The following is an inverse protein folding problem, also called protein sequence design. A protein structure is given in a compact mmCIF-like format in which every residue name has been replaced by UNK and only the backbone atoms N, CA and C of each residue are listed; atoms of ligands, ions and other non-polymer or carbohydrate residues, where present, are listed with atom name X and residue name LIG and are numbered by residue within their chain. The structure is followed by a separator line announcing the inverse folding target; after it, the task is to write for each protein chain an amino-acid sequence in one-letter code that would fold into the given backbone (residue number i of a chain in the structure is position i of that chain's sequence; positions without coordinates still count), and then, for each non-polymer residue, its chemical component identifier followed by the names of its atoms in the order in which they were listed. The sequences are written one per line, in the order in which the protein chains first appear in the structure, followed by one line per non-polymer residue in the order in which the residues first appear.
data_IF_310332993467
#
_entry.id   IF_310332993467
#
_cell.length_a   1.000
_cell.length_b   1.000
_cell.length_c   1.000
_cell.angle_alpha   90.00
_cell.angle_beta   90.00
_cell.angle_gamma   90.00
#
_symmetry.space_group_name_H-M   'P 1'
#
loop_
_entity.id
_entity.type
_entity.pdbx_description
1 polymer ?
#
# COMPACT_ATOMS: atom_id res chain seq x y z
N UNK A 1 -83.56 -10.09 38.54
CA UNK A 1 -84.05 -9.22 38.98
C UNK A 1 -83.35 -8.57 39.79
N UNK A 2 -83.06 -7.33 39.02
CA UNK A 2 -81.91 -5.94 39.53
C UNK A 2 -80.33 -5.91 39.36
N UNK A 3 -80.70 -5.08 38.47
CA UNK A 3 -79.43 -4.27 38.22
C UNK A 3 -78.25 -3.56 39.23
N UNK A 4 -77.10 -4.13 39.05
CA UNK A 4 -75.86 -3.92 39.60
C UNK A 4 -75.72 -2.31 38.82
N UNK A 5 -75.51 -1.35 40.40
CA UNK A 5 -74.85 -0.13 39.79
C UNK A 5 -73.47 -0.62 39.78
N UNK A 6 -72.53 -0.76 38.85
CA UNK A 6 -71.12 -0.33 38.87
C UNK A 6 -70.38 0.68 39.11
N UNK A 7 -69.80 1.16 40.52
CA UNK A 7 -69.13 2.44 40.64
C UNK A 7 -68.01 2.39 39.72
N UNK A 8 -68.02 3.33 38.77
CA UNK A 8 -66.54 3.63 38.19
C UNK A 8 -65.24 4.35 39.20
N UNK A 9 -64.77 3.80 39.55
CA UNK A 9 -63.60 4.63 40.12
C UNK A 9 -62.77 5.01 39.25
N UNK A 10 -62.17 6.17 39.21
CA UNK A 10 -61.49 6.55 37.93
C UNK A 10 -60.00 7.14 38.82
N UNK A 11 -59.57 6.10 38.38
CA UNK A 11 -57.88 6.16 38.75
C UNK A 11 -56.98 7.06 37.64
N UNK A 12 -56.89 7.83 37.24
CA UNK A 12 -55.72 9.07 37.31
C UNK A 12 -54.88 8.17 37.20
N UNK A 13 -54.07 7.45 36.24
CA UNK A 13 -53.00 7.11 36.14
C UNK A 13 -52.58 8.11 35.76
N UNK A 14 -51.08 8.79 36.13
CA UNK A 14 -50.31 9.66 35.56
C UNK A 14 -49.56 8.85 34.56
N UNK A 15 -50.01 8.87 33.53
CA UNK A 15 -48.81 8.48 32.54
C UNK A 15 -47.75 9.17 32.15
N UNK A 16 -46.44 8.90 33.08
CA UNK A 16 -45.08 9.07 32.96
C UNK A 16 -44.81 9.03 31.24
N UNK A 17 -44.72 9.88 30.73
CA UNK A 17 -44.44 9.36 29.34
C UNK A 17 -43.27 9.48 29.65
N UNK A 18 -42.21 8.35 29.54
CA UNK A 18 -41.01 8.01 29.25
C UNK A 18 -40.68 8.36 27.68
N UNK A 19 -40.72 9.52 27.76
CA UNK A 19 -39.52 9.70 26.20
C UNK A 19 -38.29 9.07 25.69
N UNK A 20 -39.02 7.88 25.31
CA UNK A 20 -37.94 7.60 25.17
C UNK A 20 -37.03 8.18 23.52
N UNK A 21 -36.68 8.70 23.60
CA UNK A 21 -35.82 9.79 22.97
C UNK A 21 -34.89 8.01 22.02
N UNK A 22 -35.64 7.80 21.11
CA UNK A 22 -35.05 7.17 20.39
C UNK A 22 -33.66 8.72 19.57
N UNK A 23 -32.78 8.37 20.11
CA UNK A 23 -31.34 8.99 19.43
C UNK A 23 -31.82 8.54 18.02
N UNK A 24 -32.29 9.19 17.26
CA UNK A 24 -32.05 8.79 15.54
C UNK A 24 -30.37 9.16 15.65
N UNK A 25 -29.76 7.53 15.30
CA UNK A 25 -28.16 7.96 15.32
C UNK A 25 -28.42 7.57 13.64
N UNK A 26 -28.73 8.70 13.00
CA UNK A 26 -28.78 8.87 11.75
C UNK A 26 -27.36 8.54 11.41
N UNK A 27 -28.11 7.45 10.37
CA UNK A 27 -26.39 6.88 9.85
C UNK A 27 -25.58 7.21 9.75
N UNK A 28 -24.22 7.79 9.80
CA UNK A 28 -23.38 8.24 10.12
C UNK A 28 -22.81 7.86 8.56
N UNK A 29 -23.26 9.06 7.62
CA UNK A 29 -23.17 9.05 5.85
C UNK A 29 -21.90 8.63 5.75
N UNK A 30 -21.36 7.51 5.10
CA UNK A 30 -20.20 7.40 4.11
C UNK A 30 -20.08 8.16 2.97
N UNK A 31 -19.24 8.52 2.21
CA UNK A 31 -18.79 8.84 0.84
C UNK A 31 -18.36 7.90 0.09
N UNK A 32 -17.84 7.83 -0.85
CA UNK A 32 -17.18 7.16 -1.96
C UNK A 32 -16.31 8.42 -2.88
N UNK A 33 -15.21 7.96 -2.79
CA UNK A 33 -14.42 8.50 -4.04
C UNK A 33 -13.19 7.72 -5.03
N UNK A 34 -13.92 7.36 -6.17
CA UNK A 34 -13.04 6.33 -7.03
C UNK A 34 -12.38 7.31 -8.30
N UNK A 35 -11.51 6.70 -8.32
CA UNK A 35 -10.62 7.22 -9.50
C UNK A 35 -8.79 6.42 -10.16
N UNK A 36 -8.57 7.12 -11.29
CA UNK A 36 -7.07 6.65 -11.38
C UNK A 36 -5.98 7.36 -10.62
N UNK A 37 -4.59 6.93 -10.13
CA UNK A 37 -3.50 7.80 -10.14
C UNK A 37 -2.54 6.37 -10.22
N UNK A 38 -1.64 7.23 -10.76
CA UNK A 38 -0.15 5.66 -10.25
C UNK A 38 -0.11 4.81 -10.89
N UNK A 39 -0.92 5.08 -12.24
CA UNK A 39 -1.18 3.51 -13.21
C UNK A 39 -2.06 2.48 -12.81
N UNK A 40 -2.83 2.51 -11.67
CA UNK A 40 -3.67 2.09 -11.19
C UNK A 40 -5.53 2.83 -11.00
N UNK A 41 -5.81 2.03 -10.20
CA UNK A 41 -7.30 2.83 -9.52
C UNK A 41 -7.19 2.69 -8.26
N UNK A 42 -7.97 3.95 -7.77
CA UNK A 42 -8.37 3.40 -6.21
C UNK A 42 -9.55 3.67 -6.15
N UNK A 43 -9.31 3.40 -4.65
CA UNK A 43 -10.89 3.79 -3.80
C UNK A 43 -10.85 4.06 -2.91
N UNK A 44 -12.10 5.04 -2.36
CA UNK A 44 -11.62 5.41 -0.69
C UNK A 44 -13.07 6.25 -0.31
N UNK A 45 -13.34 5.04 0.47
CA UNK A 45 -13.79 5.37 1.85
C UNK A 45 -14.50 6.15 2.65
N UNK A 46 -15.15 7.20 3.15
CA UNK A 46 -14.61 8.27 4.50
C UNK A 46 -16.09 8.37 4.96
N UNK A 47 -15.88 8.45 6.26
CA UNK A 47 -17.10 9.40 6.99
C UNK A 47 -16.83 10.68 7.69
N UNK A 48 -17.00 11.40 6.91
CA UNK A 48 -16.63 13.20 7.58
C UNK A 48 -17.28 13.68 8.66
N UNK A 49 -16.66 14.67 9.63
CA UNK A 49 -16.78 14.63 10.56
C UNK A 49 -18.31 15.70 10.40
N UNK A 50 -18.62 16.43 9.57
CA UNK A 50 -19.63 16.39 8.97
C UNK A 50 -20.24 16.58 7.48
N UNK A 51 -21.37 16.22 7.64
CA UNK A 51 -22.09 15.20 5.90
C UNK A 51 -22.57 16.22 5.26
N UNK A 52 -21.79 16.82 4.39
CA UNK A 52 -22.62 17.91 3.54
C UNK A 52 -22.06 17.46 2.17
N UNK A 53 -22.34 18.26 0.69
CA UNK A 53 -22.20 18.43 -0.07
C UNK A 53 -20.78 18.92 -0.41
N UNK A 54 -20.50 20.36 0.48
CA UNK A 54 -19.18 20.96 0.82
C UNK A 54 -18.21 20.12 0.97
N UNK A 55 -18.55 18.97 2.30
CA UNK A 55 -17.49 18.20 3.07
C UNK A 55 -17.35 17.16 1.52
N UNK A 56 -17.57 16.62 1.01
CA UNK A 56 -17.40 15.65 0.22
C UNK A 56 -16.77 16.60 -0.89
N UNK A 57 -17.14 17.50 -1.63
CA UNK A 57 -16.48 18.15 -2.79
C UNK A 57 -15.01 19.03 -2.01
N UNK A 58 -14.69 19.39 -0.62
CA UNK A 58 -13.27 19.92 -0.44
C UNK A 58 -12.64 18.72 -0.12
N UNK A 59 -13.16 17.52 0.71
CA UNK A 59 -11.97 16.06 0.77
C UNK A 59 -11.88 15.81 -1.07
N UNK A 60 -13.05 15.20 -1.77
CA UNK A 60 -12.22 15.17 -3.11
C UNK A 60 -11.53 16.11 -3.53
N UNK A 61 -11.39 17.38 -3.81
CA UNK A 61 -10.54 18.02 -3.96
C UNK A 61 -8.97 18.11 -3.48
N UNK A 62 -8.95 17.79 -1.83
CA UNK A 62 -7.83 17.70 -1.16
C UNK A 62 -7.06 16.68 -1.56
N UNK A 63 -8.15 15.04 -1.82
CA UNK A 63 -7.37 14.20 -2.30
C UNK A 63 -7.04 14.41 -3.54
N UNK A 64 -7.39 14.71 -4.31
CA UNK A 64 -6.86 14.68 -5.98
C UNK A 64 -5.58 15.73 -6.02
N UNK A 65 -5.69 16.65 -5.29
CA UNK A 65 -4.62 17.74 -4.86
C UNK A 65 -2.94 17.05 -4.24
N UNK A 66 -3.74 16.02 -3.53
CA UNK A 66 -2.29 15.00 -2.92
C UNK A 66 -2.05 14.24 -3.77
N UNK A 67 -2.77 13.39 -4.08
CA UNK A 67 -2.18 12.72 -5.94
C UNK A 67 -1.32 13.01 -6.92
N UNK A 68 -1.82 14.54 -6.68
CA UNK A 68 -1.14 14.92 -8.17
C UNK A 68 0.82 15.59 -7.47
N UNK A 69 0.49 16.05 -5.97
CA UNK A 69 1.67 16.14 -5.80
C UNK A 69 2.93 14.54 -5.66
N UNK A 70 1.74 13.78 -5.33
CA UNK A 70 2.69 12.47 -5.55
C UNK A 70 2.75 12.25 -6.93
N UNK A 71 2.24 12.06 -7.87
CA UNK A 71 2.77 11.69 -8.93
C UNK A 71 3.82 12.87 -9.75
N UNK A 72 3.61 14.56 -9.23
CA UNK A 72 4.72 15.06 -9.52
C UNK A 72 5.75 15.25 -9.18
N UNK A 73 6.16 14.24 -7.48
CA UNK A 73 7.42 14.03 -6.80
C UNK A 73 7.94 12.69 -7.69
N UNK A 74 7.53 11.71 -7.10
CA UNK A 74 7.74 10.18 -7.33
C UNK A 74 7.43 9.34 -8.51
N UNK A 75 6.72 9.85 -9.60
CA UNK A 75 6.60 8.93 -10.27
C UNK A 75 6.99 8.52 -11.67
N UNK A 76 7.68 7.59 -11.81
CA UNK A 76 8.49 6.99 -13.03
C UNK A 76 8.18 7.63 -14.42
N UNK A 77 6.63 7.60 -14.20
CA UNK A 77 6.11 7.45 -15.54
C UNK A 77 5.49 9.04 -15.91
N UNK A 78 5.61 10.09 -15.18
CA UNK A 78 5.50 11.24 -15.24
C UNK A 78 7.09 11.74 -15.78
N UNK A 79 6.91 12.30 -17.19
CA UNK A 79 8.38 13.04 -17.05
C UNK A 79 9.11 14.75 -17.03
N UNK A 80 8.29 15.28 -16.18
CA UNK A 80 8.36 16.52 -15.09
C UNK A 80 8.53 15.81 -13.93
N UNK A 81 8.23 14.51 -13.56
CA UNK A 81 8.77 14.46 -11.68
C UNK A 81 10.00 14.72 -11.04
N UNK A 82 10.14 14.79 -9.86
CA UNK A 82 11.32 14.93 -9.30
C UNK A 82 12.07 13.94 -9.64
N UNK A 83 11.58 12.38 -9.66
CA UNK A 83 12.18 10.86 -9.80
C UNK A 83 12.53 11.01 -11.01
N UNK A 84 12.20 11.50 -11.88
CA UNK A 84 12.59 11.65 -13.06
C UNK A 84 13.69 12.21 -13.82
N UNK A 85 13.87 13.67 -12.81
CA UNK A 85 14.57 14.51 -12.71
C UNK A 85 16.01 14.20 -12.34
N UNK A 86 15.80 13.68 -10.93
CA UNK A 86 16.78 13.02 -10.35
C UNK A 86 17.47 11.91 -11.26
N UNK A 87 16.67 11.03 -11.95
CA UNK A 87 17.09 9.67 -12.28
C UNK A 87 17.83 9.87 -13.80
N UNK A 88 17.10 10.91 -14.68
CA UNK A 88 17.71 11.25 -16.19
C UNK A 88 18.31 12.20 -16.57
N UNK A 89 18.71 13.43 -15.57
CA UNK A 89 18.89 14.88 -15.54
C UNK A 89 20.01 15.02 -14.60
N UNK A 90 20.32 13.91 -13.51
CA UNK A 90 21.37 14.14 -12.58
C UNK A 90 21.07 15.15 -11.86
N UNK A 91 19.65 15.79 -11.61
CA UNK A 91 19.20 17.00 -10.14
C UNK A 91 19.61 16.15 -9.20
N UNK A 92 20.04 16.47 -8.24
CA UNK A 92 20.38 16.16 -6.94
C UNK A 92 19.61 16.97 -5.87
N UNK A 93 18.46 17.60 -6.28
CA UNK A 93 17.83 18.74 -5.10
C UNK A 93 16.19 17.56 -5.36
N UNK A 94 15.36 17.43 -4.46
CA UNK A 94 14.43 16.59 -4.24
C UNK A 94 13.38 17.64 -3.13
N UNK A 95 12.14 16.97 -3.06
CA UNK A 95 10.86 17.51 -2.56
C UNK A 95 11.01 16.46 -1.06
N UNK A 96 9.84 16.74 -0.21
CA UNK A 96 9.88 16.35 0.88
C UNK A 96 8.99 14.74 0.46
N UNK A 97 8.18 14.74 -0.36
CA UNK A 97 7.40 13.86 -0.91
C UNK A 97 8.49 12.40 -0.98
N UNK A 98 9.79 12.98 -2.06
CA UNK A 98 10.59 12.17 -2.68
C UNK A 98 11.48 11.80 -1.40
N UNK A 99 11.91 12.16 -0.17
CA UNK A 99 12.64 12.34 0.91
C UNK A 99 12.15 11.36 1.76
N UNK A 100 10.44 11.38 2.16
CA UNK A 100 9.94 10.74 2.97
C UNK A 100 9.70 9.13 2.25
N UNK A 101 9.87 9.07 0.48
CA UNK A 101 10.25 7.74 0.07
C UNK A 101 11.43 7.06 -0.07
N UNK A 102 12.32 7.96 -0.22
CA UNK A 102 13.61 7.55 0.16
C UNK A 102 14.27 6.72 1.57
N UNK A 103 13.98 7.57 2.43
CA UNK A 103 14.30 7.24 3.74
C UNK A 103 13.20 5.76 4.08
N UNK A 104 12.03 5.74 3.80
CA UNK A 104 11.36 4.57 4.04
C UNK A 104 11.88 3.21 3.32
N UNK A 105 12.23 3.31 2.14
CA UNK A 105 12.80 2.52 1.16
C UNK A 105 14.60 2.08 1.48
N UNK A 106 15.51 3.50 2.42
CA UNK A 106 16.72 3.13 3.02
C UNK A 106 16.55 2.19 3.98
N UNK A 107 15.30 2.57 5.35
CA UNK A 107 14.87 1.72 6.15
C UNK A 107 14.61 0.33 6.11
N UNK A 108 13.97 0.19 4.74
CA UNK A 108 13.76 -1.75 4.26
C UNK A 108 14.81 -2.34 3.82
N UNK A 109 15.57 -1.42 2.74
CA UNK A 109 16.65 -1.67 2.41
C UNK A 109 18.05 -2.22 3.38
N UNK A 110 18.13 -1.83 4.56
CA UNK A 110 19.04 -2.26 6.01
C UNK A 110 17.75 -3.31 6.83
N UNK A 111 16.78 -3.52 6.73
CA UNK A 111 16.10 -4.14 7.53
C UNK A 111 16.33 -5.80 6.53
N UNK A 112 15.81 -5.65 5.84
CA UNK A 112 15.83 -6.81 4.31
C UNK A 112 17.53 -7.34 4.04
N UNK A 113 18.36 -6.66 4.81
CA UNK A 113 19.99 -6.51 4.10
C UNK A 113 20.12 -6.66 3.09
N UNK A 114 19.41 -6.01 2.28
CA UNK A 114 19.62 -5.52 0.70
C UNK A 114 18.48 -6.32 -0.07
N UNK A 115 17.39 -6.87 0.27
CA UNK A 115 16.73 -7.78 -0.52
C UNK A 115 15.50 -7.21 -0.96
N UNK A 116 15.35 -6.13 -0.37
CA UNK A 116 14.17 -4.87 -1.01
C UNK A 116 14.79 -3.79 -1.13
N UNK A 117 14.80 -3.44 -2.21
CA UNK A 117 16.33 -2.40 -2.87
C UNK A 117 15.85 -1.40 -4.16
N UNK A 118 15.24 0.01 -3.46
CA UNK A 118 14.75 0.83 -4.37
C UNK A 118 15.69 1.26 -5.81
N UNK A 119 16.92 1.24 -5.26
CA UNK A 119 18.22 1.43 -6.53
C UNK A 119 18.33 0.23 -7.69
N UNK A 120 17.40 -0.73 -7.23
CA UNK A 120 17.06 -1.96 -8.35
C UNK A 120 16.34 -1.64 -9.99
N UNK A 121 16.31 -0.54 -10.13
CA UNK A 121 15.41 0.14 -11.24
C UNK A 121 16.48 -0.51 -12.64
N UNK A 122 17.70 -0.17 -12.70
CA UNK A 122 18.19 -0.58 -14.07
C UNK A 122 18.17 -2.22 -14.04
N UNK A 123 17.91 -3.39 -13.13
CA UNK A 123 17.67 -4.72 -13.37
C UNK A 123 16.12 -4.83 -13.52
N UNK A 124 15.32 -3.76 -13.14
CA UNK A 124 14.00 -4.06 -13.69
C UNK A 124 13.81 -3.57 -15.36
N UNK A 125 14.67 -2.87 -15.96
CA UNK A 125 14.76 -2.23 -17.05
C UNK A 125 15.65 -3.63 -18.04
N UNK A 126 16.83 -4.39 -17.11
CA UNK A 126 17.60 -5.37 -17.71
C UNK A 126 16.75 -6.53 -18.37
N UNK A 127 15.87 -6.99 -17.03
CA UNK A 127 14.60 -7.85 -17.36
C UNK A 127 13.35 -8.13 -18.38
N UNK A 128 13.33 -6.28 -18.57
CA UNK A 128 12.34 -5.84 -19.43
C UNK A 128 11.12 -5.38 -18.44
N UNK A 129 10.83 -5.62 -17.83
CA UNK A 129 9.79 -4.86 -16.55
C UNK A 129 10.09 -3.24 -16.32
N UNK A 130 11.24 -2.85 -16.89
CA UNK A 130 11.04 -1.44 -16.66
C UNK A 130 10.58 -1.13 -17.89
N UNK A 131 11.40 0.49 -18.38
CA UNK A 131 11.23 1.04 -19.73
C UNK A 131 11.69 0.59 -20.73
N UNK A 132 12.73 -0.52 -20.79
CA UNK A 132 13.07 -0.90 -22.08
C UNK A 132 12.69 -2.48 -22.31
N UNK A 133 12.61 -2.64 -23.31
CA UNK A 133 12.38 -4.32 -23.97
C UNK A 133 13.11 -4.94 -24.24
N UNK A 134 13.47 -5.93 -23.63
CA UNK A 134 14.00 -7.29 -22.80
C UNK A 134 15.09 -7.41 -24.08
N UNK A 135 16.44 -7.56 -24.01
CA UNK A 135 17.58 -8.32 -24.71
C UNK A 135 17.20 -9.65 -24.09
N UNK A 136 18.39 -10.72 -24.69
CA UNK A 136 18.98 -12.12 -24.02
C UNK A 136 20.07 -11.34 -23.02
N UNK A 137 19.64 -11.61 -21.73
CA UNK A 137 20.25 -11.45 -20.51
C UNK A 137 21.13 -12.19 -20.54
N UNK A 138 22.65 -11.56 -20.22
CA UNK A 138 23.72 -12.54 -19.80
C UNK A 138 24.14 -12.57 -18.90
N UNK A 139 25.12 -13.20 -17.82
CA UNK A 139 25.37 -12.68 -17.10
C UNK A 139 26.48 -11.87 -16.69
N UNK A 140 27.31 -11.62 -17.68
CA UNK A 140 28.32 -10.07 -17.75
C UNK A 140 27.18 -9.02 -17.86
N UNK A 141 25.98 -8.43 -18.60
CA UNK A 141 24.94 -8.41 -18.13
C UNK A 141 24.58 -7.84 -17.16
N UNK A 142 24.01 -8.73 -15.97
CA UNK A 142 23.76 -8.39 -14.96
C UNK A 142 25.25 -8.11 -13.69
N UNK A 143 26.45 -8.90 -14.05
CA UNK A 143 27.54 -8.32 -13.21
C UNK A 143 27.79 -7.14 -13.66
N UNK A 144 27.93 -6.56 -14.70
CA UNK A 144 27.77 -4.74 -15.27
C UNK A 144 26.77 -4.20 -14.00
N UNK A 145 25.80 -4.07 -14.63
CA UNK A 145 24.39 -3.84 -13.77
C UNK A 145 24.66 -3.70 -12.14
N UNK A 146 25.02 -4.84 -11.53
CA UNK A 146 25.37 -4.99 -10.46
C UNK A 146 26.12 -4.07 -9.50
N UNK A 147 26.77 -3.30 -10.70
CA UNK A 147 28.16 -2.34 -10.03
C UNK A 147 28.01 -1.29 -9.39
N UNK A 148 26.67 -0.76 -9.62
CA UNK A 148 25.76 0.08 -9.56
C UNK A 148 24.53 0.16 -9.21
N UNK A 149 23.76 -1.14 -8.52
CA UNK A 149 22.45 -1.09 -7.63
C UNK A 149 23.05 -1.39 -6.30
N UNK A 150 23.01 -0.23 -5.19
CA UNK A 150 22.61 -0.81 -4.12
C UNK A 150 22.12 0.51 -3.59
N UNK A 151 21.39 0.67 -2.37
CA UNK A 151 21.03 2.17 -1.88
C UNK A 151 22.35 2.63 -0.81
N UNK A 152 23.46 1.90 -0.62
CA UNK A 152 24.66 2.66 -0.47
C UNK A 152 25.57 3.67 -1.36
N UNK A 153 24.75 3.59 -2.62
CA UNK A 153 25.26 4.20 -3.53
C UNK A 153 24.76 5.87 -3.17
N UNK A 154 24.07 5.89 -2.60
CA UNK A 154 23.25 7.39 -2.15
C UNK A 154 23.20 8.23 -0.62
N UNK A 155 23.48 9.33 -1.07
CA UNK A 155 23.67 10.13 0.23
C UNK A 155 23.05 11.08 0.72
N UNK A 156 21.59 11.08 1.41
CA UNK A 156 20.43 12.05 1.85
C UNK A 156 21.88 13.29 2.63
N UNK A 157 21.26 14.68 2.06
CA UNK A 157 21.78 15.49 2.47
C UNK A 157 21.02 16.77 2.63
N UNK A 158 21.52 17.90 3.38
CA UNK A 158 20.92 19.38 3.29
C UNK A 158 22.10 20.00 2.32
N UNK A 159 21.76 20.87 1.62
CA UNK A 159 22.58 21.96 0.80
C UNK A 159 22.11 23.37 0.17
N UNK A 160 22.99 24.46 0.32
CA UNK A 160 21.92 25.45 -0.91
C UNK A 160 21.77 25.14 -1.54
N UNK A 161 21.10 25.59 -2.68
CA UNK A 161 21.33 25.89 -4.31
C UNK A 161 22.16 26.22 -5.21
N UNK A 162 22.78 27.50 -4.17
CA UNK A 162 24.14 28.29 -4.45
C UNK A 162 25.02 28.51 -3.17
N UNK A 163 26.07 29.42 -3.92
CA UNK A 163 26.87 29.78 -2.45
C UNK A 163 26.55 30.87 -2.00
N UNK A 164 25.58 31.14 -2.04
CA UNK A 164 25.22 32.63 -1.34
C UNK A 164 23.72 32.57 -0.86
N UNK A 165 22.99 31.38 -1.22
CA UNK A 165 21.64 30.93 -0.27
C UNK A 165 22.36 30.37 1.40
N UNK A 166 20.86 31.19 1.67
CA UNK A 166 21.30 30.34 3.69
C UNK A 166 20.20 29.33 3.58
N UNK A 167 19.14 29.16 2.73
CA UNK A 167 18.72 28.01 2.83
C UNK A 167 19.52 26.47 2.51
N UNK A 168 19.32 25.64 3.36
CA UNK A 168 19.18 24.52 2.80
C UNK A 168 18.07 23.72 2.38
N UNK A 169 18.39 23.30 1.22
CA UNK A 169 17.47 22.25 0.55
C UNK A 169 17.74 20.63 0.78
N UNK A 170 16.67 20.12 0.58
CA UNK A 170 16.88 18.33 0.49
C UNK A 170 17.55 17.88 -0.58
N UNK A 171 18.34 16.99 -0.74
CA UNK A 171 19.42 16.66 -1.72
C UNK A 171 20.01 15.31 -1.42
N UNK A 172 19.73 14.43 -2.88
CA UNK A 172 20.01 13.14 -2.48
C UNK A 172 21.59 13.11 -3.60
N UNK A 173 22.82 12.60 -2.98
CA UNK A 173 23.83 12.74 -3.40
C UNK A 173 24.24 11.13 -4.02
N UNK A 174 24.55 10.96 -5.19
CA UNK A 174 25.13 9.58 -5.58
C UNK A 174 26.28 9.48 -6.43
N UNK A 175 27.08 8.72 -6.00
CA UNK A 175 28.48 8.24 -6.33
C UNK A 175 28.68 7.91 -7.83
N UNK A 176 27.96 6.77 -8.18
CA UNK A 176 28.02 6.66 -9.76
C UNK A 176 26.55 7.48 -10.84
N UNK A 177 27.00 8.26 -11.30
CA UNK A 177 25.70 8.29 -12.39
C UNK A 177 24.87 7.50 -13.28
N UNK A 178 25.31 6.28 -13.00
CA UNK A 178 24.09 5.40 -13.27
C UNK A 178 23.20 4.63 -12.54
N UNK A 179 23.74 5.20 -11.25
CA UNK A 179 22.69 4.97 -9.96
C UNK A 179 21.09 5.29 -10.47
N UNK A 180 20.13 5.22 -10.21
CA UNK A 180 18.61 4.69 -10.61
C UNK A 180 17.67 4.87 -9.39
N UNK A 181 16.59 5.10 -8.73
CA UNK A 181 15.76 5.34 -7.97
C UNK A 181 14.15 4.66 -8.88
N UNK A 182 13.90 3.82 -7.62
CA UNK A 182 12.13 3.42 -8.54
C UNK A 182 11.68 3.19 -7.03
N UNK A 183 10.49 4.00 -6.95
CA UNK A 183 9.90 3.60 -5.45
C UNK A 183 8.66 2.70 -5.53
N UNK A 184 8.18 2.00 -6.72
CA UNK A 184 7.38 1.19 -7.12
C UNK A 184 7.02 0.15 -6.47
N UNK A 185 7.70 -0.36 -5.72
CA UNK A 185 7.82 -1.32 -4.07
C UNK A 185 7.16 -0.50 -2.63
N UNK A 186 6.67 0.56 -3.03
CA UNK A 186 6.80 1.59 -2.02
C UNK A 186 5.56 2.89 -1.70
N UNK A 187 5.60 3.22 -2.82
CA UNK A 187 5.15 4.37 -3.34
C UNK A 187 3.56 3.91 -3.12
N UNK A 188 2.72 2.78 -3.26
CA UNK A 188 1.80 3.22 -3.84
C UNK A 188 1.05 2.76 -2.03
N UNK A 189 1.86 1.78 -1.02
CA UNK A 189 1.54 2.06 0.29
C UNK A 189 1.82 3.31 1.08
N UNK A 190 2.77 4.50 0.30
CA UNK A 190 2.93 5.71 0.58
C UNK A 190 1.84 6.23 0.56
N UNK A 191 1.29 6.56 -0.38
CA UNK A 191 0.26 7.24 -0.85
C UNK A 191 -1.12 7.10 -0.20
N UNK A 192 -1.49 5.80 0.08
CA UNK A 192 -2.15 5.53 0.83
C UNK A 192 -2.20 5.98 2.41
N UNK A 193 -0.78 6.26 3.27
CA UNK A 193 -0.52 6.46 4.48
C UNK A 193 -0.69 8.26 4.21
N UNK A 194 -0.17 8.69 2.96
CA UNK A 194 -0.06 10.16 2.80
C UNK A 194 -1.98 10.83 3.24
N UNK A 195 -2.73 9.84 2.31
CA UNK A 195 -3.87 10.58 1.95
C UNK A 195 -4.84 9.62 2.96
N UNK A 196 -4.21 8.54 4.04
CA UNK A 196 -5.22 8.85 5.18
C UNK A 196 -4.66 10.13 6.28
N UNK A 197 -3.73 10.15 6.50
CA UNK A 197 -2.80 11.62 7.10
C UNK A 197 -3.85 12.77 6.57
N UNK A 198 -4.04 12.96 5.29
CA UNK A 198 -4.83 13.99 5.23
C UNK A 198 -6.07 14.09 5.03
N UNK A 199 -6.64 12.76 5.53
CA UNK A 199 -8.36 12.44 6.14
C UNK A 199 -8.28 12.60 7.85
N UNK A 200 -7.12 12.37 8.20
CA UNK A 200 -6.93 12.71 9.83
C UNK A 200 -7.25 14.22 9.86
N UNK A 201 -6.32 15.62 9.06
CA UNK A 201 -6.20 16.60 9.21
C UNK A 201 -7.48 17.32 9.24
N UNK A 202 -8.50 16.45 8.35
CA UNK A 202 -9.91 16.62 7.79
C UNK A 202 -11.02 16.47 8.99
N UNK A 203 -10.22 15.87 9.89
CA UNK A 203 -10.81 15.37 11.29
C UNK A 203 -11.67 14.18 11.04
N UNK A 204 -11.86 13.10 9.80
CA UNK A 204 -12.27 12.19 9.37
C UNK A 204 -11.92 10.82 10.51
N UNK A 205 -13.08 10.56 11.66
CA UNK A 205 -13.00 9.20 12.28
C UNK A 205 -13.02 7.97 11.75
N UNK A 206 -13.43 7.93 10.72
CA UNK A 206 -13.40 6.45 9.81
C UNK A 206 -13.38 6.43 8.22
N UNK A 207 -12.23 5.64 7.67
CA UNK A 207 -11.88 5.68 6.64
C UNK A 207 -11.26 4.38 6.25
N UNK A 208 -11.32 3.88 4.73
CA UNK A 208 -10.58 2.77 3.95
C UNK A 208 -10.39 3.86 3.05
N UNK A 209 -8.89 4.03 2.80
CA UNK A 209 -7.70 4.04 1.55
C UNK A 209 -7.59 3.47 1.30
N UNK A 210 -7.91 2.92 -0.27
CA UNK A 210 -7.23 2.00 -1.27
C UNK A 210 -6.18 2.63 -2.55
N UNK A 211 -4.99 2.32 -2.87
CA UNK A 211 -4.71 2.46 -3.96
C UNK A 211 -4.08 1.42 -4.54
N UNK A 212 -4.72 1.18 -6.00
CA UNK A 212 -4.07 -0.24 -6.70
C UNK A 212 -3.85 -1.88 -5.87
N UNK A 213 -4.61 -1.99 -4.59
CA UNK A 213 -4.77 -3.17 -3.86
C UNK A 213 -3.98 -2.72 -2.22
N UNK A 214 -2.95 -1.44 -2.58
CA UNK A 214 -2.21 -1.27 -0.65
C UNK A 214 -3.72 -0.65 -0.31
N UNK A 215 -4.09 -0.97 0.86
CA UNK A 215 -4.89 0.17 1.86
C UNK A 215 -4.41 0.01 3.10
N UNK A 216 -4.77 1.23 3.56
CA UNK A 216 -5.03 1.86 4.61
C UNK A 216 -5.87 2.01 5.67
N UNK A 217 -6.61 1.40 6.56
CA UNK A 217 -7.63 1.24 6.99
C UNK A 217 -7.66 2.02 8.38
N UNK A 218 -8.84 3.13 9.06
CA UNK A 218 -9.28 3.42 10.35
C UNK A 218 -10.34 3.56 10.60
N UNK A 219 -10.41 3.08 11.90
CA UNK A 219 -11.62 3.25 12.35
C UNK A 219 -12.80 2.01 12.07
N UNK A 220 -13.46 2.34 12.04
CA UNK A 220 -15.16 1.03 11.69
C UNK A 220 -15.47 1.71 10.34
N UNK A 221 -16.47 0.35 9.70
CA UNK A 221 -16.82 0.62 8.01
C UNK A 221 -18.55 0.88 8.66
N UNK A 222 -19.42 1.34 7.22
CA UNK A 222 -20.52 1.35 7.11
C UNK A 222 -21.46 0.79 8.53
N UNK A 223 -21.39 -0.53 8.66
CA UNK A 223 -21.84 -1.18 9.22
C UNK A 223 -21.58 -1.04 11.45
N UNK A 224 -20.09 -0.37 11.18
CA UNK A 224 -19.65 -0.11 12.70
C UNK A 224 -18.96 -1.69 13.04
N UNK A 225 -18.51 -2.50 12.40
CA UNK A 225 -17.32 -3.61 12.64
C UNK A 225 -15.83 -2.69 11.62
N UNK A 226 -14.52 -3.53 12.41
CA UNK A 226 -13.45 -3.32 11.55
C UNK A 226 -13.97 -3.47 9.27
N UNK A 227 -13.02 -3.32 8.80
CA UNK A 227 -13.51 -2.81 7.27
C UNK A 227 -12.57 -4.29 6.89
N UNK A 228 -13.29 -4.80 5.89
CA UNK A 228 -13.15 -6.39 5.06
C UNK A 228 -12.70 -6.05 4.07
N UNK A 229 -11.59 -6.76 3.82
CA UNK A 229 -10.47 -6.34 2.43
C UNK A 229 -10.80 -7.81 1.83
N UNK A 230 -10.66 -8.32 0.88
CA UNK A 230 -10.71 -9.17 0.05
C UNK A 230 -9.12 -9.83 -0.59
N UNK A 231 -8.62 -10.65 -0.24
CA UNK A 231 -7.81 -11.44 -0.81
C UNK A 231 -7.60 -12.17 -1.89
N UNK A 232 -7.64 -11.53 -3.70
CA UNK A 232 -7.40 -12.49 -4.43
C UNK A 232 -6.72 -13.62 -4.74
N UNK A 233 -7.33 -14.67 -5.14
CA UNK A 233 -6.99 -15.83 -5.77
C UNK A 233 -5.85 -15.93 -6.47
N UNK A 234 -4.20 -16.23 -5.94
CA UNK A 234 -2.63 -16.03 -6.89
C UNK A 234 -2.82 -16.65 -8.34
N UNK A 235 -4.50 -16.58 -9.31
CA UNK A 235 -4.11 -17.83 -10.32
C UNK A 235 -3.57 -16.79 -11.40
N UNK A 236 -3.17 -17.77 -12.60
CA UNK A 236 -2.86 -16.96 -13.91
C UNK A 236 -3.98 -16.53 -14.26
N UNK A 237 -4.33 -15.45 -14.97
CA UNK A 237 -5.63 -14.35 -15.31
C UNK A 237 -6.63 -14.09 -15.17
N UNK A 238 -6.45 -14.22 -13.42
CA UNK A 238 -7.35 -13.29 -12.53
C UNK A 238 -6.45 -11.99 -12.13
N UNK A 239 -6.97 -11.59 -13.50
CA UNK A 239 -6.98 -9.90 -13.65
C UNK A 239 -7.45 -8.71 -13.29
N UNK A 240 -8.63 -9.35 -12.76
CA UNK A 240 -10.43 -8.66 -12.45
C UNK A 240 -9.95 -7.93 -10.57
N UNK A 241 -9.51 -6.97 -9.70
CA UNK A 241 -9.86 -7.04 -8.51
C UNK A 241 -11.16 -7.74 -7.69
N UNK A 242 -10.90 -8.42 -6.56
CA UNK A 242 -12.54 -9.07 -6.14
C UNK A 242 -13.48 -10.04 -7.06
N UNK A 243 -12.58 -10.69 -8.00
CA UNK A 243 -13.29 -11.33 -9.27
C UNK A 243 -13.19 -12.65 -8.21
N UNK A 244 -12.17 -13.05 -7.85
CA UNK A 244 -11.93 -15.05 -7.19
C UNK A 244 -10.87 -14.58 -6.07
N UNK A 245 -11.93 -14.55 -5.18
CA UNK A 245 -11.39 -13.69 -3.43
C UNK A 245 -11.51 -15.35 -2.98
N UNK A 246 -9.86 -15.58 -2.36
CA UNK A 246 -8.94 -16.20 -1.62
C UNK A 246 -9.33 -16.27 0.13
N UNK A 247 -9.54 -15.30 0.63
CA UNK A 247 -9.94 -14.99 1.93
C UNK A 247 -10.25 -13.70 2.18
N UNK A 248 -11.03 -13.04 3.37
CA UNK A 248 -10.88 -11.74 3.52
C UNK A 248 -10.53 -11.52 5.02
N UNK A 249 -9.91 -10.16 5.20
CA UNK A 249 -9.24 -9.61 6.22
C UNK A 249 -9.98 -8.65 6.54
N UNK A 250 -10.12 -8.97 8.29
CA UNK A 250 -10.86 -7.33 8.60
C UNK A 250 -9.74 -6.70 9.67
N UNK A 251 -9.74 -5.51 9.02
CA UNK A 251 -8.86 -4.88 9.55
C UNK A 251 -9.15 -3.30 10.01
N UNK A 252 -8.48 -2.59 11.01
CA UNK A 252 -8.72 -1.32 11.78
C UNK A 252 -7.53 -0.99 12.29
N UNK A 253 -7.57 0.14 11.84
CA UNK A 253 -6.12 1.21 12.44
C UNK A 253 -4.69 0.45 11.69
N UNK A 254 -4.53 0.16 10.37
CA UNK A 254 -3.38 -0.55 9.76
C UNK A 254 -3.65 -0.34 8.57
N UNK A 255 -2.27 -0.97 8.30
CA UNK A 255 -1.97 -0.87 6.86
C UNK A 255 -2.38 -2.35 5.98
N UNK A 256 -2.54 -2.80 5.09
CA UNK A 256 -2.68 -4.18 4.52
C UNK A 256 -2.10 -4.03 2.99
N UNK A 257 -1.31 -5.00 2.64
CA UNK A 257 -0.74 -4.65 0.81
C UNK A 257 -0.75 -6.21 0.65
N UNK A 258 -0.60 -6.65 -0.58
CA UNK A 258 -0.46 -7.92 -1.03
C UNK A 258 0.26 -7.56 -2.58
N UNK A 259 1.34 -8.38 -2.35
CA UNK A 259 2.52 -8.25 -3.75
C UNK A 259 2.44 -9.70 -4.11
N UNK A 260 2.80 -9.94 -5.37
CA UNK A 260 2.22 -11.45 -6.17
C UNK A 260 2.93 -11.26 -7.90
N UNK A 261 3.54 -12.48 -7.95
CA UNK A 261 3.64 -13.04 -9.31
C UNK A 261 3.15 -12.99 -10.55
N UNK A 262 1.47 -13.57 -9.98
CA UNK A 262 0.77 -14.13 -11.13
C UNK A 262 0.15 -13.23 -11.79
N UNK A 263 0.24 -11.53 -11.82
CA UNK A 263 -0.09 -10.60 -12.77
C UNK A 263 0.87 -10.18 -13.56
N UNK A 264 2.20 -9.86 -13.43
CA UNK A 264 2.80 -9.46 -14.01
C UNK A 264 4.32 -10.55 -14.14
N UNK A 265 4.46 -10.74 -15.44
CA UNK A 265 5.17 -12.28 -16.07
C UNK A 265 5.37 -12.35 -17.29
N UNK A 266 6.22 -13.03 -17.71
CA UNK A 266 6.15 -13.47 -19.08
C UNK A 266 6.91 -15.00 -19.35
N UNK A 267 6.60 -15.68 -20.36
CA UNK A 267 7.02 -16.74 -20.59
C UNK A 267 8.08 -16.52 -21.27
N UNK A 268 9.20 -17.42 -21.11
CA UNK A 268 10.53 -17.40 -21.78
C UNK A 268 10.97 -19.10 -21.73
N UNK A 269 10.98 -19.21 -22.77
CA UNK A 269 11.90 -21.13 -23.00
C UNK A 269 10.44 -22.07 -22.31
N UNK A 270 9.67 -21.51 -21.93
CA UNK A 270 9.07 -22.85 -21.11
C UNK A 270 8.60 -22.18 -20.08
N UNK A 271 9.74 -21.33 -19.47
CA UNK A 271 9.75 -21.07 -17.99
C UNK A 271 9.33 -19.58 -17.40
N UNK A 272 8.61 -19.80 -16.88
CA UNK A 272 7.65 -18.26 -16.34
C UNK A 272 8.77 -17.87 -15.25
N UNK A 273 9.16 -16.17 -16.47
CA UNK A 273 9.90 -15.29 -15.64
C UNK A 273 9.04 -14.16 -14.95
N UNK A 274 9.23 -13.90 -13.36
CA UNK A 274 8.75 -13.01 -12.67
C UNK A 274 8.97 -11.58 -12.78
N UNK A 275 8.34 -10.69 -12.24
CA UNK A 275 9.25 -9.47 -12.32
C UNK A 275 9.42 -9.01 -10.78
N UNK A 276 9.32 -10.37 -9.53
CA UNK A 276 9.82 -10.23 -8.45
C UNK A 276 11.52 -10.20 -8.79
N UNK A 277 12.62 -9.56 -8.79
CA UNK A 277 13.94 -9.33 -8.96
C UNK A 277 14.64 -9.90 -7.45
N UNK A 278 15.66 -10.39 -6.98
CA UNK A 278 16.44 -10.92 -6.23
C UNK A 278 17.43 -9.34 -6.37
N UNK A 279 17.93 -8.79 -5.84
CA UNK A 279 18.80 -7.41 -6.35
C UNK A 279 20.13 -7.83 -6.29
N UNK A 280 20.38 -8.28 -4.49
CA UNK A 280 21.72 -9.07 -4.78
C UNK A 280 22.19 -10.28 -5.86
N UNK A 281 21.62 -11.03 -6.71
CA UNK A 281 21.96 -12.00 -7.88
C UNK A 281 21.79 -11.29 -8.96
N UNK A 282 21.06 -9.94 -9.03
CA UNK A 282 20.33 -9.37 -10.10
C UNK A 282 19.18 -10.65 -10.62
N UNK A 283 18.90 -11.20 -10.71
CA UNK A 283 18.10 -12.04 -11.25
C UNK A 283 16.33 -12.50 -10.56
N UNK A 284 15.34 -12.44 -11.41
CA UNK A 284 14.56 -13.01 -11.50
C UNK A 284 13.90 -14.05 -9.56
N UNK A 285 13.30 -13.98 -9.02
CA UNK A 285 13.53 -15.40 -7.84
C UNK A 285 12.29 -16.60 -8.91
N UNK A 286 12.61 -17.66 -8.43
CA UNK A 286 12.24 -18.96 -8.85
C UNK A 286 12.26 -20.00 -7.80
N UNK A 287 10.84 -19.51 -6.95
CA UNK A 287 10.26 -20.37 -6.27
C UNK A 287 8.49 -20.80 -6.30
N UNK A 288 8.21 -21.21 -5.27
CA UNK A 288 6.96 -21.24 -4.85
C UNK A 288 5.74 -20.25 -4.47
N UNK A 289 6.36 -19.64 -3.96
CA UNK A 289 5.47 -18.35 -3.84
C UNK A 289 5.08 -18.05 -4.48
N UNK A 290 3.33 -17.60 -4.79
CA UNK A 290 3.10 -16.61 -5.53
C UNK A 290 2.10 -15.64 -5.04
N UNK A 291 2.16 -15.48 -3.81
CA UNK A 291 1.68 -14.11 -3.32
C UNK A 291 1.57 -13.78 -2.12
N UNK A 292 2.05 -12.55 -1.37
CA UNK A 292 2.34 -12.47 -0.06
C UNK A 292 1.48 -11.14 0.50
N UNK A 293 0.61 -11.14 1.55
CA UNK A 293 -0.49 -10.23 1.95
C UNK A 293 0.49 -10.05 3.23
N UNK A 294 0.24 -8.85 3.64
CA UNK A 294 1.16 -8.30 4.97
C UNK A 294 0.07 -6.72 5.48
N UNK A 295 0.05 -7.92 6.51
CA UNK A 295 -0.83 -6.40 7.72
C UNK A 295 0.44 -6.04 8.72
N UNK A 296 0.74 -4.07 8.77
CA UNK A 296 1.19 -3.29 9.22
C UNK A 296 0.89 -2.54 10.41
N UNK A 297 1.97 -1.79 10.81
CA UNK A 297 0.86 -0.74 11.43
C UNK A 297 0.70 0.77 10.58
N UNK A 298 1.34 0.57 8.99
CA UNK A 298 0.69 1.42 8.09
C UNK A 298 0.72 0.64 6.89
N UNK A 299 0.57 1.18 5.79
CA UNK A 299 0.53 0.37 4.01
C UNK A 299 1.70 0.71 3.92
N UNK A 300 2.85 1.71 3.54
CA UNK A 300 4.20 2.05 3.38
C UNK A 300 4.86 0.78 3.92
N UNK A 301 4.88 0.52 5.26
CA UNK A 301 5.61 -0.34 5.94
C UNK A 301 4.96 -2.05 5.37
N UNK A 302 3.55 -1.87 5.52
CA UNK A 302 3.20 -3.28 4.41
C UNK A 302 3.67 -3.67 3.08
N UNK A 303 3.66 -2.40 2.34
CA UNK A 303 4.15 -2.69 1.14
C UNK A 303 5.83 -3.27 0.71
N UNK A 304 6.53 -2.82 1.88
CA UNK A 304 7.64 -2.52 1.64
C UNK A 304 7.81 -4.28 2.14
N UNK A 305 7.30 -4.97 3.14
CA UNK A 305 7.52 -6.50 3.54
C UNK A 305 7.02 -7.17 2.55
N UNK A 306 5.68 -6.84 2.07
CA UNK A 306 5.26 -7.82 0.98
C UNK A 306 6.31 -7.71 -0.07
N UNK A 307 6.77 -7.04 -0.31
CA UNK A 307 8.06 -6.72 -1.38
C UNK A 307 9.11 -7.54 -1.25
N UNK A 308 9.90 -7.79 -0.17
CA UNK A 308 10.96 -8.32 0.42
C UNK A 308 10.31 -9.87 0.92
N UNK A 309 9.32 -10.13 1.43
CA UNK A 309 9.07 -11.58 1.77
C UNK A 309 8.73 -12.45 0.46
N UNK A 310 8.47 -11.74 -1.06
CA UNK A 310 8.11 -12.38 -2.65
C UNK A 310 9.58 -12.40 -3.05
N UNK A 311 10.45 -11.47 -2.25
CA UNK A 311 12.08 -11.88 -2.83
C UNK A 311 12.65 -12.93 -1.99
N UNK A 312 12.34 -13.29 -0.67
CA UNK A 312 13.16 -13.86 0.07
C UNK A 312 12.15 -15.51 -0.66
N UNK A 313 11.04 -15.80 -0.72
CA UNK A 313 10.45 -17.52 -0.75
C UNK A 313 10.02 -17.61 0.62
N UNK A 314 9.11 -18.93 0.56
CA UNK A 314 8.10 -19.08 1.53
C UNK A 314 9.19 -19.70 2.76
N UNK A 315 9.91 -20.41 2.91
CA UNK A 315 10.65 -20.66 4.09
C UNK A 315 11.24 -19.20 4.71
N UNK A 316 12.16 -18.59 4.07
CA UNK A 316 12.54 -17.56 4.78
C UNK A 316 11.47 -16.47 5.08
N UNK A 317 10.34 -16.09 4.12
CA UNK A 317 9.42 -15.38 4.64
C UNK A 317 8.66 -15.46 5.86
N UNK A 318 8.32 -16.96 6.13
CA UNK A 318 7.72 -17.57 7.31
C UNK A 318 8.78 -17.16 8.64
N UNK A 319 9.69 -17.63 8.24
CA UNK A 319 11.10 -17.27 9.53
C UNK A 319 10.96 -15.50 10.11
N UNK A 320 11.19 -14.95 9.02
CA UNK A 320 11.08 -13.23 9.07
C UNK A 320 10.06 -13.10 10.01
N UNK A 321 8.44 -13.07 9.06
CA UNK A 321 7.37 -13.07 9.80
C UNK A 321 7.02 -13.77 11.35
N UNK A 322 7.60 -14.48 11.60
CA UNK A 322 7.57 -14.96 13.41
C UNK A 322 8.28 -14.74 14.14
N UNK A 323 9.52 -14.11 13.62
CA UNK A 323 10.39 -13.43 14.05
C UNK A 323 10.55 -11.99 14.75
N UNK A 324 9.34 -11.50 13.93
CA UNK A 324 9.12 -9.63 13.79
C UNK A 324 8.14 -9.51 14.11
N UNK A 325 8.04 -8.68 15.42
CA UNK A 325 6.89 -7.97 15.69
C UNK A 325 6.02 -7.03 15.05
N UNK A 326 4.83 -6.87 14.93
CA UNK A 326 3.72 -5.76 14.30
C UNK A 326 4.32 -6.25 12.74
N UNK A 327 4.24 -7.59 12.19
CA UNK A 327 4.11 -7.96 10.78
C UNK A 327 3.38 -8.74 11.01
N UNK A 328 2.18 -9.30 10.45
CA UNK A 328 1.25 -9.94 9.91
C UNK A 328 1.17 -10.67 8.46
N UNK A 329 1.25 -11.94 8.26
CA UNK A 329 1.25 -11.98 7.05
C UNK A 329 0.22 -13.39 6.32
N UNK A 330 -0.10 -12.89 5.09
CA UNK A 330 -0.97 -14.91 4.67
C UNK A 330 -0.21 -14.70 3.42
N UNK A 331 0.47 -15.85 3.45
CA UNK A 331 1.11 -16.19 1.87
C UNK A 331 0.84 -17.95 1.54
N UNK A 332 0.37 -17.33 0.22
CA UNK A 332 -0.50 -17.83 -0.83
C UNK A 332 1.09 -18.81 -1.91
N UNK A 333 1.19 -20.10 -1.75
CA UNK A 333 2.16 -20.80 -2.59
C UNK A 333 1.78 -21.84 -3.09
N UNK A 334 2.41 -22.00 -3.95
CA UNK A 334 2.00 -23.52 -4.97
C UNK A 334 2.80 -25.19 -4.26
N UNK A 335 1.79 -25.85 -4.27
CA UNK A 335 2.46 -27.57 -3.85
C UNK A 335 1.74 -28.59 -4.73
N UNK A 336 2.76 -28.82 -5.80
CA UNK A 336 2.21 -29.35 -7.06
C UNK A 336 1.11 -29.01 -7.72
N UNK A 337 0.09 -29.36 -7.68
CA UNK A 337 -1.35 -28.62 -8.67
C UNK A 337 -2.10 -28.21 -7.52
N UNK A 338 -1.58 -28.13 -6.56
CA UNK A 338 -2.58 -26.99 -5.14
C UNK A 338 -2.05 -25.88 -4.81
N UNK A 339 -2.59 -24.93 -4.27
CA UNK A 339 -2.27 -23.88 -3.53
C UNK A 339 -2.62 -24.26 -2.25
N UNK A 340 -2.04 -23.77 -1.29
CA UNK A 340 -1.32 -23.62 -0.37
C UNK A 340 -1.43 -22.43 0.52
N UNK A 341 -2.35 -22.32 1.68
CA UNK A 341 -2.61 -20.60 2.83
C UNK A 341 -0.87 -21.04 3.63
N UNK A 342 -0.73 -20.10 4.42
CA UNK A 342 -0.14 -20.27 5.70
C UNK A 342 0.03 -18.81 6.39
N UNK A 343 -0.82 -18.83 7.21
CA UNK A 343 -0.80 -17.24 7.89
C UNK A 343 0.18 -17.40 8.97
N UNK A 344 0.67 -15.87 9.44
CA UNK A 344 1.02 -16.35 11.16
C UNK A 344 -0.38 -15.99 12.15
N UNK A 345 0.24 -16.45 13.16
CA UNK A 345 -1.15 -16.02 14.23
C UNK A 345 -1.92 -15.23 14.28
N UNK A 346 -1.01 -14.06 14.54
CA UNK A 346 -1.83 -12.82 14.44
C UNK A 346 -3.14 -12.35 13.33
N UNK A 347 -2.73 -13.04 12.02
CA UNK A 347 -3.41 -12.92 10.83
C UNK A 347 -4.66 -13.87 10.49
N UNK A 348 -4.31 -15.21 11.28
CA UNK A 348 -5.27 -16.37 11.26
C UNK A 348 -6.55 -15.66 12.20
N UNK A 349 -6.35 -14.56 13.73
CA UNK A 349 -6.60 -14.79 14.04
C UNK A 349 -8.07 -12.87 13.33
N UNK A 350 -7.70 -12.56 12.31
CA UNK A 350 -8.34 -11.57 11.57
C UNK A 350 -9.27 -12.34 10.03
N UNK A 351 -8.42 -13.06 9.53
CA UNK A 351 -9.05 -13.77 8.37
C UNK A 351 -10.53 -14.34 8.60
N UNK A 352 -11.47 -14.32 7.83
CA UNK A 352 -12.77 -15.30 7.58
C UNK A 352 -12.34 -16.47 6.57
#
# INVERSE_FOLDING_TARGET
MDMKKILITVAVAAAASLAFSCSDRSASKYYTIDGTAQGTTFHIVFQPSIASDASFTATRDSINACLERIDNSVSGYNKSSVLTAFNEKGEEFVDEIFMDNFHAALKMFKESEGLFDASAAPLFDLWGFGFRTGTEVTQHMIDSVLEFVGMEHFEPCLKPRDDNDTIQDPAILRDDPRCRLNFNAIAQGYTADYLAAKLDQMGTPNYLVEIGGEVYAKGVNPSGTPWNVGIDRPVDGNNSPGADIQAVVRIQDCGLVTSGDYRKFYIKDGKKISHSINPKTGRPVEHNLLSTTVVASNATVADGYATYLMVLGLDKAREVVTSREGIEALLIYSQGDSLKVWMSDGMDAIVE
#
